data_IF_493180945807
#
_entry.id   IF_493180945807
#
_cell.length_a   1.000
_cell.length_b   1.000
_cell.length_c   1.000
_cell.angle_alpha   90.00
_cell.angle_beta   90.00
_cell.angle_gamma   90.00
#
_symmetry.space_group_name_H-M   'P 1'
#
loop_
_entity.id
_entity.type
_entity.pdbx_description
1 polymer ?
#
# COMPACT_ATOMS: atom_id res chain seq x y z
N UNK A 1 6.30 4.06 2.31
CA UNK A 1 6.09 4.83 1.72
C UNK A 1 4.47 5.10 1.49
N UNK A 2 3.87 4.29 0.72
CA UNK A 2 2.02 4.06 0.44
C UNK A 2 1.45 4.12 1.80
N UNK A 3 1.91 3.36 2.95
CA UNK A 3 0.61 3.82 4.33
C UNK A 3 1.01 5.14 4.77
N UNK A 4 2.06 5.66 4.89
CA UNK A 4 1.85 7.67 5.20
C UNK A 4 0.81 8.28 3.87
N UNK A 5 1.41 8.12 2.59
CA UNK A 5 -0.06 8.30 1.64
C UNK A 5 -1.26 8.03 2.50
N UNK A 6 -1.64 6.64 2.61
CA UNK A 6 -2.89 6.28 3.23
C UNK A 6 -3.26 7.01 4.51
N UNK A 7 -2.89 7.22 5.27
CA UNK A 7 -2.52 8.16 6.49
C UNK A 7 -3.22 8.76 6.35
N UNK A 8 -2.59 9.69 5.20
CA UNK A 8 -2.70 11.13 4.90
C UNK A 8 -4.03 11.32 4.37
N UNK A 9 -4.47 10.54 3.58
CA UNK A 9 -5.93 10.46 2.85
C UNK A 9 -6.65 10.19 4.03
N UNK A 10 -6.53 9.34 5.25
CA UNK A 10 -7.57 9.14 6.21
C UNK A 10 -7.77 10.26 6.96
N UNK A 11 -6.67 10.88 7.49
CA UNK A 11 -6.84 12.50 8.24
C UNK A 11 -7.52 13.55 7.58
N UNK A 12 -7.19 13.69 6.03
CA UNK A 12 -8.30 14.17 4.78
C UNK A 12 -9.57 14.29 4.94
N UNK A 13 -10.22 12.61 5.29
CA UNK A 13 -11.23 12.17 4.81
C UNK A 13 -11.83 12.53 6.53
N UNK A 14 -11.12 12.41 7.30
CA UNK A 14 -11.74 12.88 9.05
C UNK A 14 -11.86 14.38 8.67
N UNK A 15 -11.17 15.59 8.07
CA UNK A 15 -10.88 16.91 8.04
C UNK A 15 -12.09 17.16 7.27
N UNK A 16 -12.72 16.68 6.15
CA UNK A 16 -14.14 16.72 5.39
C UNK A 16 -15.26 16.14 6.43
N UNK A 17 -15.05 15.31 7.61
CA UNK A 17 -16.21 14.91 7.95
C UNK A 17 -17.77 14.34 7.35
N UNK A 18 -16.89 13.27 5.91
CA UNK A 18 -17.57 13.19 5.35
C UNK A 18 -17.40 11.12 5.17
N UNK A 19 -18.44 10.33 5.52
CA UNK A 19 -18.28 8.73 5.40
C UNK A 19 -18.21 8.34 3.97
N UNK A 20 -18.52 9.34 2.66
CA UNK A 20 -18.23 8.60 1.83
C UNK A 20 -16.90 9.20 1.32
N UNK A 21 -16.48 9.64 1.68
CA UNK A 21 -14.80 10.14 1.60
C UNK A 21 -13.42 9.00 1.42
N UNK A 22 -14.19 8.31 2.56
CA UNK A 22 -13.49 7.08 2.54
C UNK A 22 -13.53 5.64 1.89
N UNK A 23 -14.51 6.23 0.54
CA UNK A 23 -13.78 5.64 -1.03
C UNK A 23 -13.00 6.21 -1.35
N UNK A 24 -12.19 6.90 -1.30
CA UNK A 24 -11.10 6.90 -1.71
C UNK A 24 -9.48 6.38 -1.05
N UNK A 25 -9.51 5.84 0.29
CA UNK A 25 -8.88 5.75 0.88
C UNK A 25 -8.61 4.22 0.50
N UNK A 26 -10.23 3.44 0.45
CA UNK A 26 -9.98 1.95 0.16
C UNK A 26 -9.75 2.02 -1.44
N UNK A 27 -10.47 2.40 -2.26
CA UNK A 27 -9.82 2.51 -3.72
C UNK A 27 -8.43 2.80 -4.16
N UNK A 28 -7.95 3.70 -3.28
CA UNK A 28 -6.34 3.95 -2.73
C UNK A 28 -5.57 2.90 -3.01
N UNK A 29 -5.58 1.79 -2.01
CA UNK A 29 -5.76 1.03 -1.25
C UNK A 29 -5.40 -0.26 -2.27
N UNK A 30 -6.87 -0.71 -3.02
CA UNK A 30 -6.73 -1.84 -3.79
C UNK A 30 -6.31 -1.00 -5.07
N UNK A 31 -5.79 -0.49 -5.41
CA UNK A 31 -5.29 0.11 -7.10
C UNK A 31 -4.43 -0.34 -6.69
N UNK A 32 -3.26 1.00 -5.40
CA UNK A 32 -1.71 0.84 -5.39
C UNK A 32 -1.29 -0.77 -4.78
N UNK A 33 -2.12 -1.38 -4.19
CA UNK A 33 -1.79 -3.18 -4.06
C UNK A 33 -2.00 -3.49 -5.85
N UNK A 34 -2.60 -3.50 -6.50
CA UNK A 34 -2.50 -4.19 -7.36
C UNK A 34 -1.85 -4.29 -8.61
N UNK A 35 -1.20 -2.28 -8.52
CA UNK A 35 -0.79 -2.04 -9.98
C UNK A 35 0.74 -1.02 -9.83
N UNK A 36 0.63 -1.08 -8.41
CA UNK A 36 2.40 -0.89 -7.64
C UNK A 36 3.16 -1.44 -6.92
N UNK A 37 2.11 -2.16 -5.79
CA UNK A 37 3.05 -3.19 -4.88
C UNK A 37 3.53 -4.19 -5.35
N UNK A 38 2.47 -5.14 -6.38
CA UNK A 38 2.52 -6.75 -6.73
C UNK A 38 3.41 -6.43 -7.89
N UNK A 39 3.36 -5.45 -8.88
CA UNK A 39 4.55 -5.19 -9.92
C UNK A 39 6.38 -5.26 -9.28
N UNK A 40 5.95 -4.32 -8.49
CA UNK A 40 7.18 -3.78 -7.81
C UNK A 40 8.10 -4.99 -6.82
N UNK A 41 7.29 -5.38 -6.02
CA UNK A 41 7.74 -6.92 -5.42
C UNK A 41 8.33 -7.82 -6.53
N UNK A 42 7.66 -8.26 -7.55
CA UNK A 42 7.83 -9.11 -8.72
C UNK A 42 9.31 -8.85 -9.23
N UNK A 43 9.66 -7.52 -9.47
CA UNK A 43 10.63 -6.73 -9.81
C UNK A 43 11.89 -7.38 -9.04
N UNK A 44 11.60 -6.42 -7.63
CA UNK A 44 12.66 -6.56 -6.98
C UNK A 44 12.92 -8.02 -6.07
N UNK A 45 11.66 -9.14 -6.30
CA UNK A 45 12.06 -10.69 -6.16
C UNK A 45 13.25 -11.37 -7.11
N UNK A 46 12.61 -10.86 -9.21
CA UNK A 46 13.88 -11.11 -9.43
C UNK A 46 15.14 -10.57 -9.36
N UNK A 47 15.07 -9.33 -8.91
CA UNK A 47 16.77 -8.66 -8.59
C UNK A 47 17.28 -8.77 -7.67
N UNK A 48 16.62 -9.32 -6.41
CA UNK A 48 17.51 -9.85 -5.23
C UNK A 48 17.15 -10.91 -4.80
N UNK A 49 16.37 -12.01 -5.33
CA UNK A 49 16.11 -13.28 -5.10
C UNK A 49 15.77 -13.61 -3.49
N UNK A 50 16.09 -14.86 -3.36
CA UNK A 50 15.73 -15.53 -1.98
C UNK A 50 15.85 -14.44 -0.94
N UNK A 51 17.12 -13.52 -0.85
CA UNK A 51 17.06 -12.55 0.42
C UNK A 51 15.75 -11.39 0.73
N UNK A 52 15.08 -11.21 -0.43
CA UNK A 52 14.03 -10.65 -0.82
C UNK A 52 12.80 -11.21 -0.07
N UNK A 53 12.66 -12.77 -0.67
CA UNK A 53 11.66 -13.41 -0.17
C UNK A 53 11.50 -14.05 1.31
N UNK A 54 12.79 -13.91 1.66
CA UNK A 54 12.72 -13.82 3.39
C UNK A 54 12.17 -12.95 3.98
N UNK A 55 12.43 -11.79 3.39
CA UNK A 55 12.15 -10.43 3.64
C UNK A 55 10.69 -10.07 3.25
N UNK A 56 10.12 -10.79 2.45
CA UNK A 56 8.84 -10.26 2.22
C UNK A 56 7.68 -11.54 3.15
N UNK A 57 8.57 -12.55 3.98
CA UNK A 57 7.92 -13.31 4.86
C UNK A 57 7.76 -12.93 6.22
N UNK A 58 8.59 -11.82 6.33
CA UNK A 58 8.69 -10.87 7.66
C UNK A 58 8.03 -9.32 7.83
N UNK A 59 7.66 -9.16 6.38
CA UNK A 59 7.46 -7.79 6.35
C UNK A 59 5.58 -7.58 5.71
N UNK A 60 5.05 -6.98 6.62
CA UNK A 60 3.56 -7.46 5.69
C UNK A 60 3.30 -6.00 5.03
N UNK A 61 2.37 -6.44 3.65
CA UNK A 61 2.38 -5.05 2.56
C UNK A 61 2.08 -3.86 3.20
N UNK A 62 1.59 -3.31 4.42
CA UNK A 62 0.42 -2.21 5.13
C UNK A 62 0.84 -2.35 6.09
N UNK A 63 0.04 -3.36 7.21
CA UNK A 63 0.49 -3.65 8.42
C UNK A 63 0.72 -4.84 9.36
#
# INVERSE_FOLDING_TARGET
>A
MYLGMLVLLLAWCVWLGNVAALLGPVLFVAYITRFQIIPEERILLAKFGEPYAQYLRRVRRWL
#
